data_IF_470868286331
#
_entry.id   IF_470868286331
#
_cell.length_a   1.000
_cell.length_b   1.000
_cell.length_c   1.000
_cell.angle_alpha   90.00
_cell.angle_beta   90.00
_cell.angle_gamma   90.00
#
_symmetry.space_group_name_H-M   'P 1'
#
loop_
_entity.id
_entity.type
_entity.pdbx_description
1 polymer ?
#
# COMPACT_ATOMS: atom_id res chain seq x y z
N UNK A 1 4.35 6.66 -41.33
CA UNK A 1 3.21 6.35 -40.89
C UNK A 1 2.46 7.35 -40.43
N UNK A 2 1.77 8.09 -40.52
CA UNK A 2 0.67 9.08 -40.19
C UNK A 2 0.19 8.61 -38.71
N UNK A 3 0.42 9.43 -37.71
CA UNK A 3 -0.49 8.87 -36.58
C UNK A 3 -1.74 9.84 -37.01
N UNK A 4 -2.87 9.03 -36.77
CA UNK A 4 -4.25 9.65 -37.04
C UNK A 4 -4.14 11.29 -36.25
N UNK A 5 -4.73 12.20 -37.06
CA UNK A 5 -4.86 13.52 -35.99
C UNK A 5 -5.73 13.10 -35.04
N UNK A 6 -5.40 13.38 -33.86
CA UNK A 6 -5.88 13.36 -32.45
C UNK A 6 -7.60 14.33 -32.77
N UNK A 7 -8.18 13.93 -32.13
CA UNK A 7 -9.62 14.25 -32.71
C UNK A 7 -9.82 15.57 -31.63
N UNK A 8 -9.78 16.84 -32.30
CA UNK A 8 -10.21 18.28 -32.07
C UNK A 8 -11.64 18.31 -31.18
N UNK A 9 -12.02 17.29 -30.67
CA UNK A 9 -13.19 16.86 -29.64
C UNK A 9 -13.23 16.34 -28.33
N UNK A 10 -11.95 16.74 -27.64
CA UNK A 10 -11.54 16.24 -26.43
C UNK A 10 -12.30 17.08 -25.55
N UNK A 11 -13.38 16.77 -24.76
CA UNK A 11 -13.63 17.49 -23.59
C UNK A 11 -12.93 17.25 -22.12
N UNK A 12 -12.79 17.73 -21.06
CA UNK A 12 -12.47 17.30 -20.27
C UNK A 12 -13.45 16.51 -19.18
N UNK A 13 -13.09 15.17 -18.62
CA UNK A 13 -14.02 14.27 -18.07
C UNK A 13 -13.20 14.51 -16.67
N UNK A 14 -13.75 14.55 -15.82
CA UNK A 14 -13.46 14.73 -14.45
C UNK A 14 -14.39 13.45 -13.98
N UNK A 15 -13.96 12.86 -13.01
CA UNK A 15 -14.83 11.94 -12.20
C UNK A 15 -14.37 12.08 -10.32
N UNK A 16 -15.38 12.78 -9.70
CA UNK A 16 -15.29 12.59 -7.84
C UNK A 16 -15.78 11.84 -7.86
N UNK A 17 -14.76 10.20 -6.96
CA UNK A 17 -14.44 9.24 -6.76
C UNK A 17 -14.77 9.34 -5.01
N UNK A 18 -14.78 10.60 -4.09
CA UNK A 18 -14.81 10.94 -2.94
C UNK A 18 -16.33 10.01 -1.82
N UNK A 19 -17.28 10.17 -2.31
CA UNK A 19 -18.86 9.75 -2.06
C UNK A 19 -18.24 8.00 -2.14
N UNK A 20 -18.10 7.47 -3.35
CA UNK A 20 -17.92 5.99 -3.87
C UNK A 20 -17.14 5.46 -2.88
N UNK A 21 -15.73 6.20 -2.90
CA UNK A 21 -14.75 5.56 -1.90
C UNK A 21 -14.86 4.98 -0.34
N UNK A 22 -15.71 7.06 0.16
CA UNK A 22 -16.25 6.27 1.16
C UNK A 22 -17.05 5.05 1.40
N UNK A 23 -18.21 5.20 0.54
CA UNK A 23 -18.63 4.04 0.65
C UNK A 23 -17.97 2.67 0.49
N UNK A 24 -17.54 2.29 -0.26
CA UNK A 24 -16.52 1.11 -0.29
C UNK A 24 -15.45 0.80 0.95
N UNK A 25 -15.26 2.03 1.73
CA UNK A 25 -14.33 1.71 3.09
C UNK A 25 -15.43 1.32 4.03
N UNK A 26 -17.04 1.99 4.01
CA UNK A 26 -17.74 1.51 4.86
C UNK A 26 -18.39 -0.08 4.64
N UNK A 27 -18.55 -0.60 3.60
CA UNK A 27 -19.29 -1.74 3.58
C UNK A 27 -17.32 -2.71 3.33
N UNK A 28 -16.27 -2.20 3.65
CA UNK A 28 -15.05 -2.63 3.94
C UNK A 28 -15.05 -3.53 5.44
N UNK A 29 -15.28 -2.60 5.95
CA UNK A 29 -15.20 -2.51 7.78
C UNK A 29 -16.25 -3.32 7.80
N UNK A 30 -18.04 -2.83 7.46
CA UNK A 30 -18.85 -3.89 8.29
C UNK A 30 -18.74 -5.11 7.47
N UNK A 31 -18.01 -5.60 6.51
CA UNK A 31 -17.63 -7.06 5.84
C UNK A 31 -16.77 -7.81 7.50
N UNK A 32 -15.63 -6.68 7.32
CA UNK A 32 -14.74 -7.31 8.94
C UNK A 32 -15.83 -7.83 10.27
N UNK A 33 -16.77 -7.24 10.34
CA UNK A 33 -17.22 -7.46 11.20
C UNK A 33 -17.39 -6.65 12.53
N UNK A 34 -18.29 -6.28 13.74
CA UNK A 34 -18.08 -6.06 15.07
C UNK A 34 -17.27 -6.15 15.66
N UNK A 35 -16.47 -7.22 15.90
CA UNK A 35 -15.55 -7.75 16.71
C UNK A 35 -14.25 -7.59 15.91
N UNK A 36 -13.78 -7.23 15.13
CA UNK A 36 -12.40 -6.70 14.69
C UNK A 36 -11.80 -5.54 14.66
N UNK A 37 -10.67 -5.46 15.56
CA UNK A 37 -9.98 -4.59 15.78
C UNK A 37 -8.63 -4.23 15.19
N UNK A 38 -8.87 -3.13 15.18
CA UNK A 38 -7.86 -2.54 13.56
C UNK A 38 -6.66 -1.91 14.19
N UNK A 39 -6.55 -1.90 15.37
CA UNK A 39 -4.97 -1.49 16.38
C UNK A 39 -4.41 -3.08 16.86
N UNK A 40 -5.01 -4.13 16.75
CA UNK A 40 -4.54 -5.56 17.08
C UNK A 40 -4.33 -5.76 15.62
N UNK A 41 -5.13 -5.76 14.68
CA UNK A 41 -4.71 -6.39 13.49
C UNK A 41 -3.63 -5.44 12.57
N UNK A 42 -3.52 -4.00 13.03
CA UNK A 42 -2.52 -3.41 12.68
C UNK A 42 -0.64 -3.63 13.41
N UNK A 43 -0.85 -4.18 14.60
CA UNK A 43 0.34 -4.62 15.51
C UNK A 43 0.26 -5.95 14.95
N UNK A 44 0.04 -6.76 14.48
CA UNK A 44 0.05 -8.22 14.29
C UNK A 44 0.71 -8.29 12.83
N UNK A 45 0.07 -7.47 11.92
CA UNK A 45 0.70 -7.04 10.55
C UNK A 45 2.05 -6.24 11.10
N UNK A 46 2.34 -5.43 12.06
CA UNK A 46 3.71 -4.89 12.24
C UNK A 46 4.83 -5.87 12.74
N UNK A 47 4.20 -6.79 13.88
CA UNK A 47 5.19 -8.49 13.83
C UNK A 47 5.30 -9.21 12.92
N UNK A 48 4.28 -9.35 11.97
CA UNK A 48 4.36 -10.62 10.74
C UNK A 48 5.44 -9.77 9.84
N UNK A 49 5.72 -8.56 10.03
CA UNK A 49 6.69 -8.22 8.94
C UNK A 49 8.43 -7.96 9.76
N UNK A 50 8.62 -7.41 10.95
CA UNK A 50 9.55 -8.06 11.86
C UNK A 50 9.99 -9.85 11.56
N UNK A 51 9.10 -10.63 12.07
CA UNK A 51 9.39 -11.61 11.47
C UNK A 51 9.44 -12.41 10.08
N UNK A 52 9.51 -11.61 8.53
CA UNK A 52 9.69 -11.56 7.89
C UNK A 52 11.48 -11.23 7.10
N UNK A 53 11.40 -10.49 8.05
CA UNK A 53 12.94 -10.13 8.34
C UNK A 53 13.68 -10.35 9.11
N UNK A 54 13.23 -11.42 10.29
CA UNK A 54 14.02 -11.79 11.02
C UNK A 54 14.78 -13.26 10.30
N UNK A 55 16.42 -12.89 10.94
CA UNK A 55 17.11 -14.12 10.58
C UNK A 55 17.66 -14.18 9.53
N UNK A 56 18.01 -12.84 8.87
CA UNK A 56 18.35 -12.48 7.14
C UNK A 56 19.85 -13.48 7.38
N UNK A 57 20.56 -13.93 6.89
CA UNK A 57 21.43 -14.42 6.84
C UNK A 57 22.68 -12.96 5.88
N UNK A 58 24.20 -13.09 5.99
CA UNK A 58 24.62 -11.65 5.85
C UNK A 58 24.55 -11.38 4.14
N UNK A 59 24.31 -12.66 3.42
CA UNK A 59 23.74 -11.53 2.09
C UNK A 59 22.54 -11.25 1.74
N UNK A 60 21.58 -11.84 2.75
CA UNK A 60 20.25 -11.60 2.15
C UNK A 60 20.18 -10.04 3.03
N UNK A 61 20.71 -10.05 4.25
CA UNK A 61 20.62 -8.37 5.09
C UNK A 61 21.36 -7.41 3.92
N UNK A 62 22.18 -7.81 3.66
CA UNK A 62 22.98 -6.77 2.48
C UNK A 62 21.75 -6.38 1.37
N UNK A 63 21.14 -7.08 0.85
CA UNK A 63 19.56 -6.93 -0.15
C UNK A 63 18.60 -5.94 0.23
N UNK A 64 18.20 -6.57 1.83
CA UNK A 64 17.60 -5.63 2.63
C UNK A 64 17.70 -4.36 2.71
N UNK A 65 19.14 -4.15 2.85
CA UNK A 65 19.93 -2.84 3.36
C UNK A 65 19.84 -1.91 1.89
N UNK A 66 20.17 -2.34 0.74
CA UNK A 66 20.44 -1.87 -0.38
C UNK A 66 19.02 -1.73 -0.71
N UNK A 67 17.73 -2.36 -0.73
CA UNK A 67 16.30 -1.89 -0.64
C UNK A 67 15.53 -1.32 0.19
N UNK A 68 16.15 -0.50 1.66
CA UNK A 68 15.92 -0.30 2.33
C UNK A 68 16.34 1.28 1.78
N UNK A 69 17.34 1.74 1.32
CA UNK A 69 18.39 2.78 1.02
C UNK A 69 17.59 2.83 -0.41
N UNK A 70 16.97 2.23 -1.13
CA UNK A 70 16.53 2.54 -2.36
C UNK A 70 15.10 3.08 -2.22
N UNK A 71 14.82 3.11 -1.03
CA UNK A 71 13.03 3.11 -0.60
C UNK A 71 12.08 2.09 -1.28
N UNK A 72 12.46 1.00 -1.26
CA UNK A 72 11.97 0.06 -2.18
C UNK A 72 10.86 -0.80 -1.22
N UNK A 73 12.05 -0.94 -0.16
CA UNK A 73 11.54 -1.52 1.78
C UNK A 73 11.07 -0.35 2.53
N UNK A 74 10.43 -1.31 3.37
CA UNK A 74 9.91 -0.03 4.52
C UNK A 74 11.07 -0.31 5.78
N UNK A 75 11.78 0.74 6.34
CA UNK A 75 12.48 0.28 7.65
C UNK A 75 11.66 -0.26 8.44
N UNK A 76 12.57 -1.59 8.94
CA UNK A 76 11.73 -2.65 10.45
C UNK A 76 11.44 -1.64 11.43
N UNK A 77 12.31 -0.32 11.86
CA UNK A 77 12.49 0.55 12.54
C UNK A 77 11.41 1.58 12.79
N UNK A 78 10.78 1.26 13.68
CA UNK A 78 9.51 2.85 13.59
C UNK A 78 10.72 3.64 14.20
N UNK A 79 10.59 4.86 13.96
CA UNK A 79 11.12 6.59 14.63
C UNK A 79 9.93 6.58 15.84
N UNK A 80 10.08 6.95 16.56
CA UNK A 80 9.05 6.91 17.80
C UNK A 80 8.06 8.46 17.43
#
# INVERSE_FOLDING_TARGET
>A
MDQPDAPDHLFPFTLDLTAGEARRRAEVVAALGAGWDPVAALEAEDAATALLYSDLDPAQQRTYDTLVAAGVLPTTVREP
#
